data_IF_540203218844
#
_entry.id   IF_540203218844
#
_cell.length_a   1.000
_cell.length_b   1.000
_cell.length_c   1.000
_cell.angle_alpha   90.00
_cell.angle_beta   90.00
_cell.angle_gamma   90.00
#
_symmetry.space_group_name_H-M   'P 1'
#
loop_
_entity.id
_entity.type
_entity.pdbx_description
1 polymer ?
#
# COMPACT_ATOMS: atom_id res chain seq x y z
N UNK A 1 -51.11 -33.99 -26.01
CA UNK A 1 -50.54 -32.72 -25.72
C UNK A 1 -50.35 -31.88 -24.37
N UNK A 2 -50.99 -32.24 -22.97
CA UNK A 2 -51.10 -31.87 -22.04
C UNK A 2 -49.71 -32.40 -21.44
N UNK A 3 -48.93 -33.38 -21.44
CA UNK A 3 -47.61 -34.42 -21.07
C UNK A 3 -46.88 -33.41 -21.67
N UNK A 4 -46.68 -32.97 -22.73
CA UNK A 4 -45.06 -32.15 -23.09
C UNK A 4 -45.04 -30.74 -22.59
N UNK A 5 -46.50 -29.95 -22.75
CA UNK A 5 -46.15 -28.80 -22.18
C UNK A 5 -45.85 -28.59 -20.57
N UNK A 6 -46.15 -29.91 -20.03
CA UNK A 6 -45.99 -29.56 -18.26
C UNK A 6 -44.86 -29.94 -17.78
N UNK A 7 -44.34 -30.90 -19.11
CA UNK A 7 -42.63 -30.88 -18.92
C UNK A 7 -41.38 -29.67 -19.02
N UNK A 8 -41.95 -29.08 -19.98
CA UNK A 8 -41.50 -27.91 -20.64
C UNK A 8 -41.54 -26.93 -19.70
N UNK A 9 -42.70 -26.75 -18.84
CA UNK A 9 -42.63 -25.56 -17.99
C UNK A 9 -41.95 -26.22 -16.37
N UNK A 10 -41.81 -27.34 -15.88
CA UNK A 10 -40.84 -27.44 -15.31
C UNK A 10 -39.57 -27.48 -15.70
N UNK A 11 -39.38 -27.01 -17.06
CA UNK A 11 -37.79 -27.54 -17.34
C UNK A 11 -37.26 -25.98 -16.99
N UNK A 12 -38.66 -25.10 -17.58
CA UNK A 12 -38.79 -23.55 -17.52
C UNK A 12 -37.94 -23.53 -16.15
N UNK A 13 -39.04 -23.72 -14.93
CA UNK A 13 -39.01 -23.37 -13.48
C UNK A 13 -37.68 -23.81 -12.88
N UNK A 14 -37.27 -25.15 -13.47
CA UNK A 14 -35.76 -25.71 -13.04
C UNK A 14 -35.08 -24.61 -13.24
N UNK A 15 -34.80 -24.12 -14.62
CA UNK A 15 -33.33 -23.26 -15.27
C UNK A 15 -33.54 -21.90 -14.46
N UNK A 16 -34.85 -21.21 -14.56
CA UNK A 16 -35.29 -19.87 -13.66
C UNK A 16 -34.59 -20.18 -12.41
N UNK A 17 -34.83 -21.24 -11.70
CA UNK A 17 -34.49 -21.30 -10.03
C UNK A 17 -32.80 -21.29 -10.23
N UNK A 18 -31.76 -22.15 -10.82
CA UNK A 18 -30.77 -22.44 -11.67
C UNK A 18 -30.08 -20.79 -11.60
N UNK A 19 -30.81 -20.30 -12.46
CA UNK A 19 -30.00 -18.66 -12.45
C UNK A 19 -30.49 -17.69 -11.46
N UNK A 20 -31.26 -17.88 -10.51
CA UNK A 20 -31.52 -17.34 -9.38
C UNK A 20 -30.46 -17.65 -8.36
N UNK A 21 -30.69 -18.77 -8.16
CA UNK A 21 -29.35 -19.01 -7.14
C UNK A 21 -28.01 -18.93 -7.47
N UNK A 22 -27.71 -18.94 -8.87
CA UNK A 22 -26.19 -18.16 -9.62
C UNK A 22 -26.36 -16.52 -8.85
N UNK A 23 -27.25 -16.14 -9.31
CA UNK A 23 -27.42 -14.44 -9.36
C UNK A 23 -27.68 -13.97 -7.75
N UNK A 24 -28.06 -14.56 -6.47
CA UNK A 24 -27.74 -15.00 -5.10
C UNK A 24 -26.14 -15.42 -4.63
N UNK A 25 -25.44 -16.19 -5.56
CA UNK A 25 -24.29 -16.43 -5.02
C UNK A 25 -23.37 -15.32 -5.68
N UNK A 26 -23.28 -14.75 -6.64
CA UNK A 26 -22.99 -13.31 -6.86
C UNK A 26 -22.80 -12.30 -6.37
N UNK A 27 -24.55 -12.14 -5.69
CA UNK A 27 -24.42 -11.30 -5.31
C UNK A 27 -23.74 -10.85 -3.83
N UNK A 28 -23.92 -12.30 -2.56
CA UNK A 28 -23.15 -12.59 -1.94
C UNK A 28 -21.64 -12.34 -2.25
N UNK A 29 -20.72 -12.93 -2.99
CA UNK A 29 -19.72 -12.91 -3.21
C UNK A 29 -18.85 -11.18 -3.70
N UNK A 30 -19.86 -10.62 -4.67
CA UNK A 30 -19.39 -8.82 -4.75
C UNK A 30 -19.77 -8.46 -3.49
N UNK A 31 -20.40 -8.22 -2.48
CA UNK A 31 -20.84 -7.94 -1.22
C UNK A 31 -19.41 -8.18 -0.49
N UNK A 32 -19.78 -9.18 -0.07
CA UNK A 32 -17.95 -9.67 0.55
C UNK A 32 -17.04 -9.36 0.00
N UNK A 33 -16.59 -9.08 -1.33
CA UNK A 33 -15.10 -8.35 -1.70
C UNK A 33 -15.32 -6.92 -1.40
N UNK A 34 -16.71 -6.29 -1.41
CA UNK A 34 -16.80 -4.73 -1.43
C UNK A 34 -16.45 -4.47 0.15
N UNK A 35 -17.03 -5.12 1.34
CA UNK A 35 -16.61 -5.28 2.62
C UNK A 35 -15.50 -5.59 2.78
N UNK A 36 -14.59 -6.54 2.52
CA UNK A 36 -13.31 -6.91 2.57
C UNK A 36 -12.43 -5.16 2.05
N UNK A 37 -12.81 -5.04 1.06
CA UNK A 37 -12.26 -3.87 0.48
C UNK A 37 -12.21 -2.59 1.01
N UNK A 38 -13.73 -2.26 2.03
CA UNK A 38 -14.05 -1.07 2.54
C UNK A 38 -12.98 -1.62 3.99
N UNK A 39 -12.86 -2.43 4.76
CA UNK A 39 -11.73 -3.01 5.56
C UNK A 39 -10.36 -2.23 5.46
N UNK A 40 -9.83 -2.93 4.02
CA UNK A 40 -8.37 -2.59 3.60
C UNK A 40 -8.36 -1.12 3.66
N UNK A 41 -9.25 -0.84 2.80
CA UNK A 41 -9.29 1.23 2.79
C UNK A 41 -9.41 1.94 3.84
N UNK A 42 -10.32 1.51 4.79
CA UNK A 42 -10.07 2.21 6.23
C UNK A 42 -8.72 1.57 7.02
N UNK A 43 -8.03 0.55 7.05
CA UNK A 43 -6.98 0.16 7.71
C UNK A 43 -5.89 1.38 7.43
N UNK A 44 -5.38 1.58 8.94
CA UNK A 44 -4.29 2.12 8.90
C UNK A 44 -3.48 1.44 9.55
N UNK A 45 -1.81 2.09 9.23
CA UNK A 45 -0.69 1.27 10.29
C UNK A 45 0.23 2.81 10.29
N UNK A 46 0.28 2.37 11.94
CA UNK A 46 0.53 3.24 12.83
C UNK A 46 1.92 3.03 13.18
N UNK A 47 3.04 4.23 12.53
CA UNK A 47 4.72 3.53 13.13
C UNK A 47 5.10 4.68 13.64
N UNK A 48 5.25 4.32 15.23
CA UNK A 48 6.00 5.33 16.14
C UNK A 48 7.74 5.23 15.95
N UNK A 49 7.92 6.28 15.70
CA UNK A 49 9.51 6.58 16.01
C UNK A 49 10.25 7.07 17.33
N UNK A 50 10.74 6.78 18.10
CA UNK A 50 11.93 7.15 19.11
C UNK A 50 13.28 7.23 19.38
N UNK A 51 13.78 7.93 19.81
CA UNK A 51 15.78 7.83 19.99
C UNK A 51 15.88 9.50 20.24
N UNK A 52 17.10 9.71 20.38
CA UNK A 52 17.74 10.90 20.63
C UNK A 52 17.26 11.78 19.45
N UNK A 53 17.62 13.39 19.41
CA UNK A 53 17.55 14.06 18.73
C UNK A 53 19.00 13.76 18.00
N UNK A 54 18.67 14.32 16.59
CA UNK A 54 19.89 14.00 15.32
C UNK A 54 20.15 12.66 14.64
N UNK A 55 19.37 11.43 15.57
CA UNK A 55 19.46 9.87 15.16
C UNK A 55 18.32 9.59 13.58
N UNK A 56 18.21 10.70 13.19
CA UNK A 56 17.38 11.20 11.83
C UNK A 56 16.10 10.01 11.77
N UNK A 57 15.58 10.22 12.82
CA UNK A 57 13.64 9.81 12.54
C UNK A 57 13.12 10.43 11.34
N UNK A 58 13.68 11.71 11.77
CA UNK A 58 12.39 12.40 10.29
C UNK A 58 12.84 12.26 8.92
N UNK A 59 14.15 12.14 8.99
CA UNK A 59 14.75 11.44 7.84
C UNK A 59 14.45 10.02 7.29
N UNK A 60 14.07 9.10 8.70
CA UNK A 60 13.38 7.87 8.35
C UNK A 60 12.16 7.86 7.82
N UNK A 61 11.31 8.91 8.68
CA UNK A 61 9.60 8.63 8.09
C UNK A 61 9.78 9.77 6.97
N UNK A 62 10.14 10.44 5.97
CA UNK A 62 10.87 10.88 4.70
C UNK A 62 10.83 9.91 3.57
N UNK A 63 11.60 9.01 4.03
CA UNK A 63 12.58 8.14 3.60
C UNK A 63 11.35 6.68 2.93
N UNK A 64 10.80 6.12 4.14
CA UNK A 64 9.34 5.21 4.06
C UNK A 64 8.16 6.33 3.45
N UNK A 65 8.00 7.22 3.88
CA UNK A 65 6.95 7.80 2.94
C UNK A 65 7.18 8.43 1.30
N UNK A 66 8.45 8.39 0.83
CA UNK A 66 9.33 8.68 -0.22
C UNK A 66 8.56 9.78 -0.20
N UNK A 67 8.29 11.08 0.53
CA UNK A 67 8.03 12.39 0.19
C UNK A 67 8.31 13.20 1.69
N UNK A 68 8.77 14.30 1.20
CA UNK A 68 9.21 15.46 2.66
C UNK A 68 8.05 15.43 3.29
N UNK A 69 7.49 14.68 4.15
CA UNK A 69 7.07 14.81 5.68
C UNK A 69 7.37 15.33 6.31
N UNK A 70 8.14 15.24 7.17
CA UNK A 70 8.88 15.61 8.04
C UNK A 70 10.23 16.71 7.96
N UNK A 71 9.81 17.72 8.72
CA UNK A 71 11.13 18.72 8.85
C UNK A 71 12.44 18.22 9.11
N UNK A 72 13.80 18.09 8.35
CA UNK A 72 14.62 17.49 8.43
C UNK A 72 15.51 18.79 8.74
N UNK A 73 16.61 18.91 9.74
CA UNK A 73 17.35 20.44 9.90
C UNK A 73 18.38 20.01 11.03
N UNK A 74 19.61 20.46 11.15
CA UNK A 74 20.78 20.25 11.93
C UNK A 74 20.55 20.47 13.14
N UNK A 75 19.20 21.78 13.05
CA UNK A 75 18.94 22.42 14.45
C UNK A 75 18.24 21.51 15.74
N UNK A 76 18.95 21.32 16.84
CA UNK A 76 18.69 20.37 18.02
C UNK A 76 17.41 21.41 18.42
N UNK A 77 16.77 19.78 19.18
CA UNK A 77 14.95 20.86 19.80
C UNK A 77 13.77 20.78 18.92
N UNK A 78 13.65 20.29 17.26
CA UNK A 78 12.59 20.72 16.61
C UNK A 78 11.67 19.46 17.24
N UNK A 79 11.82 18.69 17.79
CA UNK A 79 10.70 17.80 18.04
C UNK A 79 10.07 18.32 19.60
N UNK A 80 9.81 19.48 20.10
CA UNK A 80 9.09 19.74 20.95
C UNK A 80 7.80 19.23 21.23
N UNK A 81 7.33 19.12 20.40
CA UNK A 81 5.79 18.25 20.76
C UNK A 81 5.74 16.81 19.79
N UNK A 82 4.78 15.95 19.91
CA UNK A 82 4.10 14.77 18.86
C UNK A 82 4.09 15.41 17.82
N UNK A 83 4.30 14.48 16.57
CA UNK A 83 4.60 15.08 15.44
C UNK A 83 4.01 13.81 14.62
N UNK A 84 2.79 14.01 14.27
CA UNK A 84 1.57 12.93 13.44
C UNK A 84 1.95 13.58 11.96
N UNK A 85 2.13 12.75 10.79
CA UNK A 85 2.82 12.23 9.94
C UNK A 85 1.46 11.71 9.24
N UNK A 86 0.64 11.73 8.41
CA UNK A 86 -0.06 10.61 7.86
C UNK A 86 -0.33 10.83 6.26
N UNK A 87 -0.11 9.88 5.37
CA UNK A 87 -0.11 9.57 4.21
C UNK A 87 -0.66 8.30 3.85
N UNK A 88 -1.71 8.36 2.72
CA UNK A 88 -2.20 7.39 2.17
C UNK A 88 -2.40 6.01 3.12
N UNK A 89 -3.24 5.91 4.37
CA UNK A 89 -3.25 5.22 5.47
C UNK A 89 -2.20 4.83 6.70
N UNK A 90 -0.63 5.49 6.19
CA UNK A 90 -0.22 5.23 7.13
C UNK A 90 -0.03 6.57 7.92
N UNK A 91 0.56 6.64 8.91
CA UNK A 91 0.92 7.01 10.16
C UNK A 91 2.10 6.91 10.72
N UNK A 92 2.83 7.89 10.43
CA UNK A 92 4.04 7.92 11.19
C UNK A 92 4.12 9.33 12.69
N UNK A 93 4.44 8.26 13.30
CA UNK A 93 4.57 9.49 14.76
C UNK A 93 5.89 9.61 14.97
N UNK A 94 6.73 11.01 15.35
CA UNK A 94 7.60 11.24 15.87
C UNK A 94 7.69 11.53 16.65
N UNK A 95 7.91 10.55 17.82
CA UNK A 95 7.93 10.68 19.57
C UNK A 95 8.52 11.96 20.31
N UNK A 96 8.34 12.46 21.31
CA UNK A 96 9.34 13.27 21.68
C UNK A 96 10.17 12.90 22.78
N UNK A 97 11.36 12.87 23.15
CA UNK A 97 12.02 12.37 24.28
C UNK A 97 11.39 11.94 25.87
N UNK A 98 11.65 10.36 26.01
CA UNK A 98 11.20 9.76 26.57
C UNK A 98 11.65 10.32 28.47
N UNK A 99 11.20 10.58 29.01
CA UNK A 99 11.74 11.01 30.48
C UNK A 99 12.10 12.48 31.02
N UNK A 100 11.90 13.92 29.42
CA UNK A 100 12.73 14.45 29.86
C UNK A 100 11.71 15.49 30.77
N UNK A 101 11.85 16.52 31.36
CA UNK A 101 10.67 17.61 32.10
C UNK A 101 9.57 17.56 31.51
N UNK A 102 9.73 18.23 29.97
CA UNK A 102 8.40 18.27 29.47
C UNK A 102 7.28 16.55 29.38
N UNK A 103 8.19 15.80 29.41
CA UNK A 103 7.52 14.48 29.06
C UNK A 103 8.03 13.44 30.07
N UNK A 104 7.18 13.06 31.10
CA UNK A 104 7.46 12.78 32.14
C UNK A 104 7.11 11.38 32.35
N UNK A 105 7.89 10.14 32.54
CA UNK A 105 7.87 8.54 32.65
C UNK A 105 6.64 8.34 32.93
N UNK A 106 5.85 8.74 33.84
CA UNK A 106 4.55 8.38 34.79
C UNK A 106 3.41 8.15 33.51
N UNK A 107 3.47 9.61 32.71
CA UNK A 107 2.16 9.52 31.79
C UNK A 107 2.21 9.39 30.60
N UNK A 108 3.57 8.70 29.82
CA UNK A 108 4.06 8.93 28.42
C UNK A 108 3.18 7.99 28.15
N UNK A 109 3.10 7.01 28.26
CA UNK A 109 2.39 5.73 27.30
C UNK A 109 1.08 6.21 27.28
N UNK A 110 -0.33 6.77 28.39
CA UNK A 110 -1.24 7.22 28.18
C UNK A 110 -1.33 8.88 27.08
N UNK A 111 -0.30 9.66 27.04
CA UNK A 111 -0.39 10.69 26.86
C UNK A 111 -0.33 10.54 24.71
N UNK A 112 0.24 9.59 24.52
CA UNK A 112 1.04 9.46 23.37
C UNK A 112 0.36 8.04 22.90
N UNK A 113 -0.71 7.42 23.90
CA UNK A 113 -1.94 6.33 23.37
C UNK A 113 -0.71 5.29 22.27
N UNK A 114 0.19 4.97 23.17
CA UNK A 114 1.04 4.17 22.64
C UNK A 114 1.04 2.77 22.29
N UNK A 115 -0.29 1.64 22.95
CA UNK A 115 -0.48 1.04 23.28
C UNK A 115 -1.54 0.62 22.12
N UNK A 116 -2.02 1.63 21.29
CA UNK A 116 -2.62 1.73 20.27
C UNK A 116 -2.02 1.26 18.56
N UNK A 117 -0.58 2.09 18.69
CA UNK A 117 0.16 2.19 17.83
C UNK A 117 0.87 0.65 17.32
N UNK A 118 1.07 0.04 16.08
CA UNK A 118 1.62 -0.91 15.67
C UNK A 118 2.74 -1.07 15.80
N UNK A 119 3.64 -0.67 15.21
CA UNK A 119 5.50 -0.63 15.25
C UNK A 119 6.00 0.24 15.54
N UNK A 120 6.89 0.11 16.79
CA UNK A 120 7.81 1.52 17.10
C UNK A 120 9.48 0.83 16.20
N UNK A 121 9.71 2.12 16.00
CA UNK A 121 11.19 2.06 15.29
C UNK A 121 11.95 2.73 16.69
N UNK A 122 12.58 2.02 17.56
CA UNK A 122 13.98 2.85 18.53
C UNK A 122 15.09 3.02 17.66
N UNK A 123 15.24 4.25 16.93
CA UNK A 123 16.23 4.77 16.06
C UNK A 123 17.31 5.59 16.82
N UNK A 124 18.81 5.09 16.42
CA UNK A 124 19.95 5.51 16.92
C UNK A 124 20.94 5.92 15.46
N UNK A 125 21.94 6.67 15.74
CA UNK A 125 23.35 6.73 15.04
C UNK A 125 24.43 6.73 16.20
N UNK A 126 24.44 6.89 16.91
CA UNK A 126 25.74 6.78 18.16
C UNK A 126 25.30 5.75 19.16
N UNK A 127 25.69 6.85 20.59
CA UNK A 127 25.35 5.91 21.65
C UNK A 127 23.96 5.48 22.09
N UNK A 128 23.36 4.96 22.72
CA UNK A 128 21.98 4.80 23.47
C UNK A 128 22.47 5.25 24.91
N UNK A 129 21.26 5.90 24.74
CA UNK A 129 20.41 7.04 25.66
C UNK A 129 19.80 5.64 26.67
N UNK A 130 19.97 5.95 28.36
CA UNK A 130 19.28 4.92 29.11
C UNK A 130 17.79 5.29 29.07
N UNK A 131 17.10 6.23 28.60
CA UNK A 131 15.98 6.65 28.17
C UNK A 131 15.05 6.23 27.50
N UNK A 132 16.03 5.93 26.25
CA UNK A 132 15.61 5.30 24.98
C UNK A 132 15.32 3.96 25.44
N UNK A 133 16.48 3.40 25.77
CA UNK A 133 16.56 1.53 26.61
C UNK A 133 15.28 1.14 27.56
N UNK A 134 14.99 2.19 28.32
CA UNK A 134 13.88 1.93 29.42
C UNK A 134 12.71 1.81 28.62
N UNK A 135 12.47 2.93 27.84
CA UNK A 135 10.88 2.79 26.81
C UNK A 135 11.41 1.49 25.72
N UNK A 136 12.14 0.92 25.21
CA UNK A 136 12.12 -0.16 24.70
C UNK A 136 12.12 -1.08 25.30
N UNK A 137 12.20 -1.18 26.47
CA UNK A 137 12.21 -2.46 27.51
C UNK A 137 10.58 -2.22 27.77
N UNK A 138 9.93 -1.09 28.13
CA UNK A 138 8.54 -1.36 29.05
C UNK A 138 7.72 -1.53 27.95
N UNK A 139 7.57 -0.91 26.18
CA UNK A 139 7.26 -0.97 25.17
C UNK A 139 7.35 -2.86 24.76
N UNK A 140 8.07 -3.55 25.14
CA UNK A 140 8.36 -5.01 24.76
C UNK A 140 7.66 -5.68 25.65
N UNK A 141 7.49 -4.84 27.18
CA UNK A 141 7.31 -5.90 28.79
C UNK A 141 5.41 -6.11 28.14
N UNK A 142 5.00 -4.86 27.43
CA UNK A 142 3.66 -4.46 26.84
C UNK A 142 3.27 -5.51 25.62
N UNK A 143 3.88 -6.20 24.99
CA UNK A 143 4.15 -7.13 23.70
C UNK A 143 3.78 -6.07 22.62
N UNK A 144 4.10 -5.25 22.91
CA UNK A 144 4.30 -4.38 21.36
C UNK A 144 5.94 -4.66 20.55
N UNK A 145 5.04 -4.41 19.18
CA UNK A 145 6.55 -4.92 18.40
C UNK A 145 7.27 -3.64 18.37
N UNK A 146 8.39 -4.03 18.80
CA UNK A 146 9.65 -2.63 18.69
C UNK A 146 11.07 -3.33 18.00
N UNK A 147 11.14 -2.64 16.78
CA UNK A 147 12.33 -2.96 15.58
C UNK A 147 13.26 -1.59 15.75
N UNK A 148 14.68 -2.35 16.34
CA UNK A 148 15.77 -1.64 16.89
C UNK A 148 16.75 -1.02 15.59
N UNK A 149 16.55 0.02 15.00
CA UNK A 149 17.03 0.50 13.86
C UNK A 149 18.24 1.42 14.36
N UNK A 150 19.82 0.85 13.77
CA UNK A 150 21.04 1.84 13.87
C UNK A 150 20.83 2.82 12.59
N UNK A 151 20.59 3.93 12.53
CA UNK A 151 20.65 4.61 11.26
C UNK A 151 22.40 5.78 10.73
N UNK A 152 21.93 6.01 9.71
CA UNK A 152 23.57 6.86 9.37
C UNK A 152 24.54 5.87 9.30
N UNK A 153 24.42 4.76 8.63
CA UNK A 153 25.18 3.97 8.63
C UNK A 153 26.61 4.49 7.93
N UNK A 154 26.28 5.28 6.98
CA UNK A 154 26.98 5.95 5.76
C UNK A 154 28.30 6.61 6.05
N UNK A 155 28.01 6.73 8.24
CA UNK A 155 28.84 7.66 8.76
C UNK A 155 29.25 6.80 9.69
N UNK A 156 29.15 5.34 9.83
CA UNK A 156 29.49 4.57 10.36
C UNK A 156 31.43 4.14 9.56
N UNK A 157 32.44 3.97 9.97
CA UNK A 157 33.71 4.32 9.65
C UNK A 157 34.70 3.98 11.41
N UNK A 158 35.56 3.31 10.80
CA UNK A 158 36.92 3.59 11.23
C UNK A 158 38.09 2.82 10.93
N UNK A 159 39.16 3.72 11.11
CA UNK A 159 40.62 3.38 10.14
C UNK A 159 41.05 1.94 10.41
N UNK A 160 41.19 1.07 10.00
CA UNK A 160 41.67 -0.14 9.44
C UNK A 160 40.45 -1.67 10.28
N UNK A 161 39.35 -1.19 10.25
CA UNK A 161 38.18 -2.02 10.21
C UNK A 161 37.20 -2.07 9.31
N UNK A 162 36.54 -3.16 8.86
CA UNK A 162 35.07 -3.57 7.81
C UNK A 162 33.97 -2.66 8.66
N UNK A 163 33.49 -2.55 7.28
CA UNK A 163 31.78 -2.42 8.07
C UNK A 163 31.24 -3.18 8.65
N UNK A 164 31.10 -4.66 8.40
CA UNK A 164 30.47 -5.74 9.26
C UNK A 164 31.63 -6.05 10.54
N UNK A 165 32.71 -5.83 10.90
CA UNK A 165 33.06 -5.66 12.28
C UNK A 165 32.32 -4.56 12.78
N UNK A 166 32.16 -3.32 12.45
CA UNK A 166 31.75 -2.16 13.02
C UNK A 166 30.20 -2.34 13.12
N UNK A 167 29.27 -3.30 12.39
CA UNK A 167 27.96 -3.47 13.15
C UNK A 167 27.88 -4.37 13.73
N UNK A 168 28.91 -5.16 13.42
CA UNK A 168 29.17 -6.32 14.89
C UNK A 168 29.61 -5.80 16.36
N UNK A 169 30.16 -5.15 15.93
CA UNK A 169 30.78 -4.39 17.19
C UNK A 169 29.31 -3.32 18.21
N UNK A 170 28.75 -2.83 16.74
CA UNK A 170 27.46 -2.80 17.56
C UNK A 170 26.27 -3.02 18.03
N UNK A 171 26.09 -4.20 17.28
CA UNK A 171 25.00 -5.01 17.65
C UNK A 171 25.20 -5.57 19.44
N UNK A 172 26.57 -6.04 19.20
CA UNK A 172 27.25 -6.71 20.93
C UNK A 172 27.31 -5.44 21.82
N UNK A 173 27.21 -4.27 21.77
CA UNK A 173 27.31 -2.70 22.56
C UNK A 173 25.81 -2.53 22.80
N UNK A 174 24.74 -2.81 21.75
CA UNK A 174 23.49 -2.26 21.80
C UNK A 174 22.95 -3.38 22.94
N UNK A 175 23.21 -4.75 22.16
CA UNK A 175 22.97 -6.01 22.74
C UNK A 175 22.90 -5.96 24.45
N UNK A 176 24.14 -5.71 24.83
CA UNK A 176 24.93 -5.44 26.40
C UNK A 176 24.14 -4.36 26.97
N UNK A 177 23.86 -3.45 26.21
CA UNK A 177 23.31 -1.88 27.22
C UNK A 177 21.47 -2.34 27.56
N UNK A 178 21.08 -3.44 26.17
CA UNK A 178 19.21 -3.28 26.52
C UNK A 178 19.91 -4.95 27.66
N UNK A 179 20.48 -5.43 27.72
CA UNK A 179 20.98 -6.45 28.36
C UNK A 179 20.12 -8.08 28.16
N UNK A 180 19.89 -7.81 26.61
CA UNK A 180 19.37 -9.19 26.39
C UNK A 180 20.32 -8.81 24.61
N UNK A 181 20.24 -10.12 23.75
CA UNK A 181 20.23 -9.92 22.41
C UNK A 181 19.39 -9.87 21.63
N UNK A 182 19.39 -8.60 20.62
CA UNK A 182 18.46 -8.15 19.89
C UNK A 182 18.93 -7.93 18.25
N UNK A 183 17.59 -7.95 17.77
CA UNK A 183 18.19 -7.67 16.34
C UNK A 183 18.31 -6.37 15.52
N UNK A 184 19.43 -5.89 15.14
CA UNK A 184 19.02 -4.15 15.20
C UNK A 184 19.64 -4.20 13.33
N UNK A 185 18.64 -3.30 12.72
CA UNK A 185 18.28 -3.15 11.63
C UNK A 185 19.31 -2.23 10.91
N UNK A 186 20.61 -2.29 10.38
CA UNK A 186 21.46 -0.59 9.74
C UNK A 186 20.66 0.17 8.57
N UNK A 187 20.65 1.31 8.76
CA UNK A 187 19.70 2.19 7.51
C UNK A 187 20.75 3.32 7.65
N UNK A 188 20.91 3.60 5.93
CA UNK A 188 21.33 4.94 5.73
C UNK A 188 20.15 5.68 5.40
N UNK A 189 19.41 6.70 5.62
CA UNK A 189 18.77 7.38 4.55
C UNK A 189 19.39 8.19 3.19
N UNK A 190 20.59 8.75 3.51
CA UNK A 190 21.06 8.97 2.04
C UNK A 190 21.63 8.38 1.47
N UNK A 191 22.05 7.18 1.34
CA UNK A 191 22.04 6.11 0.38
C UNK A 191 21.39 4.93 0.46
N UNK A 192 20.03 5.10 0.87
CA UNK A 192 19.17 4.85 0.99
C UNK A 192 19.11 2.79 1.17
N UNK A 193 20.24 2.57 1.59
CA UNK A 193 21.19 0.78 2.49
C UNK A 193 19.95 0.76 3.24
N UNK A 194 19.67 -0.49 3.78
CA UNK A 194 18.68 -1.46 4.51
C UNK A 194 17.48 -0.68 4.64
N UNK A 195 16.93 0.15 4.25
CA UNK A 195 15.70 0.04 4.05
C UNK A 195 14.60 -0.48 3.45
N UNK A 196 14.53 -1.30 2.73
CA UNK A 196 14.26 -3.00 2.10
C UNK A 196 13.97 -3.62 2.94
N UNK A 197 14.93 -3.77 3.58
CA UNK A 197 15.19 -4.82 4.71
C UNK A 197 14.25 -3.99 6.10
N UNK A 198 14.28 -3.16 5.89
CA UNK A 198 13.12 -2.48 7.34
C UNK A 198 11.97 -2.57 7.23
N UNK A 199 11.62 -2.03 5.99
CA UNK A 199 10.37 -2.32 5.36
C UNK A 199 9.77 -3.54 5.36
N UNK A 200 10.52 -4.70 5.26
CA UNK A 200 10.55 -6.01 4.54
C UNK A 200 9.77 -6.46 6.47
N UNK A 201 10.70 -6.14 7.22
CA UNK A 201 10.63 -6.69 8.83
C UNK A 201 9.19 -6.18 9.53
N UNK A 202 9.15 -4.55 8.98
CA UNK A 202 7.39 -4.03 9.38
C UNK A 202 6.77 -4.74 8.79
N UNK A 203 6.54 -5.02 7.38
CA UNK A 203 5.47 -6.13 6.85
C UNK A 203 5.14 -7.18 8.16
N UNK A 204 6.65 -7.65 7.84
CA UNK A 204 6.49 -9.20 8.66
C UNK A 204 5.50 -8.87 9.87
N UNK A 205 5.54 -7.79 10.94
CA UNK A 205 4.88 -7.97 11.90
C UNK A 205 3.40 -7.46 11.98
N UNK A 206 2.91 -7.26 10.75
CA UNK A 206 1.35 -6.62 10.21
C UNK A 206 0.65 -7.97 9.72
N UNK A 207 -0.66 -7.74 10.63
CA UNK A 207 -1.64 -8.54 10.38
C UNK A 207 -1.87 -8.40 8.80
N UNK A 208 -2.54 -9.53 8.16
CA UNK A 208 -2.58 -9.32 6.50
C UNK A 208 -3.14 -7.99 6.13
N UNK A 209 -4.02 -7.48 6.54
CA UNK A 209 -4.90 -6.43 5.81
C UNK A 209 -4.15 -4.96 5.93
N UNK A 210 -3.47 -4.65 7.17
CA UNK A 210 -2.08 -3.56 7.56
C UNK A 210 -1.23 -3.96 6.82
N UNK A 211 -0.79 -5.24 6.14
CA UNK A 211 0.52 -5.75 5.70
C UNK A 211 -0.01 -5.12 4.24
N UNK A 212 -0.91 -5.57 3.63
CA UNK A 212 -1.48 -4.66 2.37
C UNK A 212 -1.46 -3.09 2.15
N UNK A 213 -1.75 -2.71 3.17
CA UNK A 213 -2.04 -1.00 3.23
C UNK A 213 -0.58 -0.61 3.39
N UNK A 214 0.44 -1.30 3.93
CA UNK A 214 1.54 -0.99 4.12
C UNK A 214 2.21 -1.30 2.40
N UNK A 215 2.24 -2.44 2.05
CA UNK A 215 3.26 -2.34 0.80
C UNK A 215 2.36 -1.80 -0.34
N UNK A 216 1.27 -1.36 -0.06
CA UNK A 216 0.45 -0.44 -1.44
C UNK A 216 0.75 1.15 -1.08
N UNK A 217 1.55 1.60 0.24
CA UNK A 217 1.27 3.19 0.60
C UNK A 217 2.80 3.02 0.66
N UNK A 218 3.59 2.67 1.29
CA UNK A 218 5.37 2.70 1.38
C UNK A 218 5.67 2.61 0.42
N UNK A 219 6.67 3.59 0.38
CA UNK A 219 8.01 3.73 -1.14
C UNK A 219 8.72 2.43 -1.45
N UNK A 220 9.02 1.96 -2.26
CA UNK A 220 9.74 0.75 -2.88
C UNK A 220 10.94 1.04 -2.74
N UNK A 221 11.72 0.52 -2.49
CA UNK A 221 13.36 -0.09 -2.22
C UNK A 221 14.42 -1.92 -2.60
N UNK A 222 13.43 -2.38 -3.19
CA UNK A 222 13.51 -3.51 -3.95
C UNK A 222 12.57 -3.80 -5.01
N UNK A 223 13.31 -4.82 -5.58
CA UNK A 223 12.06 -5.45 -7.03
C UNK A 223 11.45 -6.26 -6.06
N UNK A 224 11.69 -6.83 -4.82
CA UNK A 224 10.36 -7.53 -3.87
C UNK A 224 9.46 -6.86 -3.71
N UNK A 225 9.89 -5.89 -2.69
CA UNK A 225 8.65 -5.10 -2.53
C UNK A 225 7.95 -4.51 -3.61
N UNK A 226 8.41 -4.12 -4.85
CA UNK A 226 7.39 -3.56 -6.20
C UNK A 226 6.71 -5.29 -6.08
N UNK A 227 7.04 -6.05 -6.06
CA UNK A 227 6.12 -7.33 -6.71
C UNK A 227 4.94 -7.51 -5.42
N UNK A 228 5.35 -7.36 -4.15
CA UNK A 228 4.67 -7.46 -2.97
C UNK A 228 3.40 -5.92 -3.40
N UNK A 229 3.74 -5.01 -3.22
CA UNK A 229 2.90 -3.45 -3.48
C UNK A 229 1.63 -3.98 -5.09
N UNK A 230 2.88 -4.75 -6.44
CA UNK A 230 1.94 -5.32 -7.53
C UNK A 230 0.38 -6.08 -6.86
N UNK A 231 0.90 -6.98 -6.25
CA UNK A 231 -0.21 -7.92 -5.36
C UNK A 231 -1.20 -7.14 -4.85
N UNK A 232 -0.85 -6.35 -3.83
CA UNK A 232 -1.85 -5.53 -2.80
C UNK A 232 -2.72 -4.77 -3.90
N UNK A 233 -2.36 -4.03 -4.69
CA UNK A 233 -2.77 -3.45 -5.94
C UNK A 233 -3.82 -4.19 -6.84
N UNK A 234 -3.53 -5.44 -6.82
CA UNK A 234 -4.28 -6.47 -7.53
C UNK A 234 -5.99 -6.20 -6.76
N UNK A 235 -6.00 -6.66 -5.24
CA UNK A 235 -7.09 -6.57 -4.69
C UNK A 235 -7.78 -5.40 -4.32
N UNK A 236 -7.33 -3.82 -5.01
CA UNK A 236 -7.57 -2.82 -4.87
C UNK A 236 -8.05 -3.14 -6.35
N UNK A 237 -8.13 -3.52 -7.67
CA UNK A 237 -8.54 -3.93 -8.91
C UNK A 237 -9.59 -4.67 -8.65
N UNK A 238 -9.86 -5.67 -8.57
CA UNK A 238 -10.87 -6.54 -8.18
C UNK A 238 -12.03 -5.70 -7.34
N UNK A 239 -11.33 -4.92 -5.89
CA UNK A 239 -12.26 -3.93 -5.20
C UNK A 239 -13.49 -3.35 -6.25
N UNK A 240 -12.53 -2.45 -7.28
CA UNK A 240 -13.47 -1.62 -8.09
C UNK A 240 -13.79 -2.26 -9.27
N UNK A 241 -13.75 -3.66 -9.87
CA UNK A 241 -14.42 -4.17 -10.61
C UNK A 241 -15.42 -5.02 -10.36
N UNK A 242 -15.79 -5.49 -8.62
CA UNK A 242 -16.78 -5.73 -7.92
C UNK A 242 -17.75 -4.41 -8.21
N UNK A 243 -17.33 -3.13 -7.84
CA UNK A 243 -18.31 -1.96 -7.49
C UNK A 243 -18.97 -1.99 -8.79
N UNK A 244 -18.05 -1.97 -10.16
CA UNK A 244 -18.71 -1.51 -11.89
C UNK A 244 -19.63 -2.45 -11.85
N UNK A 245 -19.92 -3.71 -11.65
CA UNK A 245 -20.69 -5.18 -11.47
C UNK A 245 -21.54 -4.78 -11.35
N UNK A 246 -22.16 -4.23 -9.32
CA UNK A 246 -23.03 -4.32 -8.62
C UNK A 246 -23.80 -2.70 -9.69
N UNK A 247 -22.65 -1.83 -10.07
CA UNK A 247 -23.66 -0.47 -10.22
C UNK A 247 -24.32 -1.46 -12.01
N UNK A 248 -23.69 -2.20 -12.38
CA UNK A 248 -24.66 -2.81 -13.41
C UNK A 248 -25.41 -3.46 -13.32
N UNK A 249 -25.73 -3.96 -12.37
CA UNK A 249 -27.86 -4.29 -11.90
C UNK A 249 -28.54 -3.65 -11.28
N UNK A 250 -28.18 -1.82 -11.35
CA UNK A 250 -29.35 -1.12 -11.69
C UNK A 250 -29.24 -0.52 -12.85
N UNK A 251 -30.24 -0.97 -13.60
CA UNK A 251 -30.50 -0.75 -15.06
C UNK A 251 -31.22 0.84 -15.16
N UNK A 252 -29.96 1.52 -15.16
CA UNK A 252 -31.02 3.10 -15.33
C UNK A 252 -30.11 3.68 -16.77
N UNK A 253 -31.07 3.68 -17.89
CA UNK A 253 -30.54 4.11 -19.26
C UNK A 253 -29.69 4.96 -19.46
N UNK A 254 -28.51 5.85 -19.90
CA UNK A 254 -27.52 6.74 -19.85
C UNK A 254 -27.15 7.09 -18.19
N UNK A 255 -26.77 6.37 -17.74
CA UNK A 255 -25.66 6.40 -16.29
C UNK A 255 -24.52 5.83 -16.27
N UNK A 256 -24.86 4.67 -16.94
CA UNK A 256 -24.28 3.20 -17.07
C UNK A 256 -22.23 3.84 -17.49
N UNK A 257 -22.40 4.47 -18.22
CA UNK A 257 -21.17 4.91 -19.27
C UNK A 257 -20.37 5.87 -18.15
N UNK A 258 -21.20 6.90 -17.36
CA UNK A 258 -20.47 7.56 -16.56
C UNK A 258 -19.81 7.25 -15.16
N UNK A 259 -20.64 6.55 -15.25
CA UNK A 259 -20.40 5.22 -13.56
C UNK A 259 -19.21 4.89 -13.89
N UNK A 260 -19.00 4.02 -14.83
CA UNK A 260 -17.75 3.46 -15.00
C UNK A 260 -16.81 3.92 -15.65
N UNK A 261 -16.79 4.97 -16.16
CA UNK A 261 -15.57 5.95 -16.12
C UNK A 261 -15.32 6.53 -15.27
N UNK A 262 -16.06 6.87 -14.07
CA UNK A 262 -15.83 7.54 -12.68
C UNK A 262 -14.92 6.60 -11.70
N UNK A 263 -15.37 5.36 -11.96
CA UNK A 263 -15.12 4.11 -10.95
C UNK A 263 -13.76 3.83 -11.68
N UNK A 264 -13.08 3.98 -13.19
CA UNK A 264 -12.22 3.66 -13.24
C UNK A 264 -11.15 4.92 -13.39
N UNK A 265 -11.55 5.74 -13.19
CA UNK A 265 -10.61 7.24 -13.16
C UNK A 265 -10.18 7.14 -12.06
N UNK A 266 -11.08 6.75 -10.60
CA UNK A 266 -10.87 7.27 -9.57
C UNK A 266 -9.68 5.32 -8.95
N UNK A 267 -10.23 4.20 -9.87
CA UNK A 267 -8.72 3.11 -9.47
C UNK A 267 -7.55 3.58 -10.18
N UNK A 268 -7.39 3.96 -10.92
CA UNK A 268 -6.28 4.73 -11.79
C UNK A 268 -5.44 5.33 -11.21
N UNK A 269 -6.55 6.70 -10.43
CA UNK A 269 -5.56 7.52 -9.99
C UNK A 269 -5.48 6.90 -8.23
N UNK A 270 -6.23 6.06 -7.56
CA UNK A 270 -5.36 5.40 -6.30
C UNK A 270 -4.04 4.18 -6.55
N UNK A 271 -4.03 3.38 -8.26
CA UNK A 271 -2.71 2.76 -8.59
C UNK A 271 -1.70 4.01 -8.99
N UNK A 272 -1.71 4.75 -9.68
CA UNK A 272 -0.92 6.19 -9.69
C UNK A 272 -0.31 6.53 -7.91
N UNK A 273 -1.05 6.64 -7.36
CA UNK A 273 -0.92 7.78 -6.17
C UNK A 273 -0.13 6.30 -5.38
N UNK A 274 -0.41 5.27 -5.85
CA UNK A 274 0.43 3.73 -4.87
C UNK A 274 1.75 3.47 -5.48
N UNK A 275 1.86 4.40 -6.65
CA UNK A 275 3.54 3.91 -7.20
C UNK A 275 4.04 5.46 -7.07
N UNK A 276 3.69 6.32 -6.74
CA UNK A 276 3.77 7.39 -6.41
C UNK A 276 4.34 8.33 -7.88
N UNK A 277 3.65 8.17 -8.99
CA UNK A 277 3.80 8.50 -10.41
C UNK A 277 3.17 9.89 -10.73
N UNK A 278 2.34 9.86 -9.80
CA UNK A 278 1.24 11.77 -9.81
C UNK A 278 2.42 12.73 -9.58
N UNK A 279 3.15 12.08 -8.48
CA UNK A 279 4.26 13.15 -8.27
C UNK A 279 5.19 13.74 -8.93
N UNK A 280 5.64 12.86 -9.96
CA UNK A 280 6.55 12.73 -11.45
C UNK A 280 5.94 13.59 -12.21
N UNK A 281 6.46 14.28 -13.07
CA UNK A 281 6.48 15.31 -14.30
C UNK A 281 6.28 14.77 -15.20
N UNK A 282 5.49 14.11 -16.20
CA UNK A 282 5.12 13.84 -17.34
C UNK A 282 6.66 13.82 -18.33
N UNK A 283 7.13 14.94 -18.67
CA UNK A 283 8.53 15.14 -19.39
C UNK A 283 9.46 14.23 -18.79
N UNK A 284 9.49 14.11 -17.32
CA UNK A 284 10.83 13.57 -16.75
C UNK A 284 10.36 12.03 -16.83
N UNK A 285 8.90 11.87 -16.28
CA UNK A 285 8.69 10.36 -16.73
C UNK A 285 8.77 9.72 -17.77
N UNK A 286 8.72 10.19 -18.76
CA UNK A 286 8.77 10.06 -20.56
C UNK A 286 10.34 9.75 -20.79
N UNK A 287 11.08 11.06 -20.20
CA UNK A 287 12.50 11.40 -20.33
C UNK A 287 13.71 9.86 -19.65
N UNK A 288 12.84 9.13 -18.54
CA UNK A 288 13.54 8.92 -17.42
C UNK A 288 13.24 6.83 -17.52
N UNK A 289 12.30 6.77 -18.23
CA UNK A 289 12.01 5.38 -18.91
C UNK A 289 12.44 5.34 -20.17
N UNK A 290 12.75 4.49 -20.96
CA UNK A 290 13.37 4.38 -22.61
C UNK A 290 12.37 2.46 -22.76
N UNK A 291 12.54 1.87 -21.83
CA UNK A 291 11.59 0.69 -22.34
C UNK A 291 10.77 0.38 -21.89
N UNK A 292 10.17 1.22 -21.01
CA UNK A 292 8.62 1.41 -20.66
C UNK A 292 8.51 2.29 -20.98
N UNK A 293 8.52 3.31 -21.93
CA UNK A 293 8.03 4.35 -22.55
C UNK A 293 6.42 4.44 -23.40
N UNK A 294 6.44 3.16 -23.79
CA UNK A 294 4.91 2.81 -24.10
C UNK A 294 3.75 2.75 -23.46
N UNK A 295 4.61 1.99 -21.82
CA UNK A 295 3.72 1.79 -20.65
C UNK A 295 3.33 3.17 -19.97
N UNK A 296 4.15 4.27 -20.19
CA UNK A 296 4.46 5.22 -19.39
C UNK A 296 3.09 6.50 -20.34
N UNK A 297 3.05 6.00 -21.65
CA UNK A 297 2.55 7.11 -22.67
C UNK A 297 0.94 6.25 -22.41
N UNK A 298 0.96 5.46 -21.98
CA UNK A 298 -0.52 4.78 -21.67
C UNK A 298 -0.88 5.08 -20.31
N UNK A 299 -0.38 5.25 -19.79
CA UNK A 299 -0.55 5.54 -17.74
C UNK A 299 -1.11 7.01 -18.27
N UNK A 300 -0.62 8.34 -19.20
CA UNK A 300 -0.53 9.65 -19.44
C UNK A 300 -1.91 9.93 -19.91
N UNK A 301 -2.19 8.59 -20.96
CA UNK A 301 -3.16 8.87 -22.00
C UNK A 301 -4.25 8.15 -21.03
N UNK A 302 -4.28 7.26 -20.33
CA UNK A 302 -5.14 6.91 -19.76
C UNK A 302 -6.11 7.88 -18.87
N UNK A 303 -5.17 8.47 -17.51
CA UNK A 303 -5.25 9.43 -16.89
C UNK A 303 -6.54 10.57 -17.05
N UNK A 304 -6.62 10.70 -18.35
CA UNK A 304 -7.93 11.35 -18.87
C UNK A 304 -9.32 10.51 -18.77
N UNK A 305 -10.67 11.19 -18.65
CA UNK A 305 -11.27 10.82 -19.23
C UNK A 305 -12.17 10.54 -20.58
N UNK A 306 -11.39 10.68 -21.38
CA UNK A 306 -11.40 10.46 -23.14
C UNK A 306 -10.34 9.13 -23.13
N UNK A 307 -9.59 9.10 -22.48
CA UNK A 307 -8.69 7.99 -22.60
C UNK A 307 -9.19 6.70 -21.92
N UNK A 308 -9.76 7.09 -20.72
CA UNK A 308 -10.68 5.70 -20.09
C UNK A 308 -11.67 5.77 -21.15
N UNK A 309 -12.56 6.27 -21.66
CA UNK A 309 -13.50 6.09 -22.76
C UNK A 309 -13.12 5.26 -23.62
N UNK A 310 -11.94 5.91 -24.42
CA UNK A 310 -11.51 5.08 -25.41
C UNK A 310 -11.18 3.45 -25.22
N UNK A 311 -10.67 3.10 -23.54
CA UNK A 311 -10.39 2.26 -23.09
C UNK A 311 -11.14 1.20 -22.80
N UNK A 312 -12.51 1.92 -22.34
CA UNK A 312 -13.73 1.37 -21.97
C UNK A 312 -14.82 0.36 -23.54
N UNK A 313 -14.21 1.49 -24.63
CA UNK A 313 -14.80 1.15 -25.87
C UNK A 313 -13.84 0.22 -26.58
N UNK A 314 -12.93 0.10 -26.19
CA UNK A 314 -11.41 -0.84 -27.10
C UNK A 314 -11.90 -2.19 -26.21
N UNK A 315 -12.07 -2.62 -25.09
CA UNK A 315 -12.86 -3.71 -24.21
C UNK A 315 -14.31 -4.62 -24.51
N UNK A 316 -14.91 -3.32 -24.49
CA UNK A 316 -16.57 -3.90 -24.60
C UNK A 316 -16.80 -4.37 -26.11
N UNK A 317 -15.90 -3.74 -26.85
CA UNK A 317 -15.84 -4.22 -28.33
C UNK A 317 -15.01 -5.81 -28.09
N UNK A 318 -13.99 -6.11 -27.70
CA UNK A 318 -13.49 -7.47 -27.44
C UNK A 318 -14.67 -8.75 -26.46
N UNK A 319 -15.15 -7.83 -25.98
CA UNK A 319 -15.85 -8.91 -25.43
C UNK A 319 -17.33 -9.17 -25.88
N UNK A 320 -17.94 -7.99 -26.35
CA UNK A 320 -19.20 -8.39 -27.12
C UNK A 320 -19.10 -9.54 -28.32
N UNK A 321 -18.33 -9.62 -28.37
CA UNK A 321 -17.60 -10.56 -29.89
C UNK A 321 -17.30 -11.82 -29.83
N UNK A 322 -17.40 -12.53 -28.36
CA UNK A 322 -17.08 -13.77 -27.62
C UNK A 322 -18.18 -13.94 -27.18
N UNK A 323 -19.51 -13.33 -26.92
CA UNK A 323 -20.68 -13.36 -25.85
C UNK A 323 -21.96 -13.11 -27.06
N UNK A 324 -21.59 -13.89 -28.00
CA UNK A 324 -23.38 -13.91 -29.08
C UNK A 324 -24.85 -13.77 -28.34
N UNK A 325 -25.01 -13.11 -27.36
CA UNK A 325 -26.32 -13.36 -26.85
C UNK A 325 -26.82 -12.31 -26.80
N UNK A 326 -27.60 -11.97 -28.28
CA UNK A 326 -28.88 -10.71 -28.34
C UNK A 326 -30.07 -11.56 -26.70
N UNK A 327 -30.43 -10.85 -26.34
CA UNK A 327 -31.95 -10.43 -25.39
C UNK A 327 -32.14 -12.03 -24.71
N UNK A 328 -32.07 -11.97 -23.14
CA UNK A 328 -33.12 -12.46 -22.44
C UNK A 328 -33.10 -11.42 -21.55
N UNK A 329 -34.55 -10.80 -20.98
CA UNK A 329 -34.47 -9.68 -20.43
C UNK A 329 -33.87 -10.04 -18.61
N UNK A 330 -34.47 -11.42 -18.08
CA UNK A 330 -34.03 -12.07 -16.82
C UNK A 330 -32.51 -12.37 -16.55
N UNK A 331 -31.54 -12.37 -18.19
CA UNK A 331 -30.27 -13.53 -17.67
C UNK A 331 -29.28 -11.35 -17.85
N UNK A 332 -30.07 -10.81 -18.18
CA UNK A 332 -29.35 -9.29 -18.63
C UNK A 332 -28.72 -9.13 -17.32
N UNK A 333 -29.37 -8.81 -16.49
CA UNK A 333 -28.26 -8.22 -14.94
C UNK A 333 -27.27 -8.68 -14.98
N UNK A 334 -27.16 -10.37 -14.01
CA UNK A 334 -26.06 -10.92 -13.77
C UNK A 334 -25.20 -10.99 -14.88
N UNK A 335 -25.22 -10.95 -16.60
CA UNK A 335 -24.14 -10.47 -17.87
C UNK A 335 -23.90 -8.89 -17.66
N UNK A 336 -24.50 -8.31 -17.52
CA UNK A 336 -24.55 -7.17 -17.41
C UNK A 336 -23.32 -6.79 -16.22
N UNK A 337 -23.72 -7.47 -14.89
CA UNK A 337 -22.75 -7.57 -13.89
C UNK A 337 -21.26 -8.04 -14.08
N UNK A 338 -21.55 -9.08 -14.97
CA UNK A 338 -19.98 -9.84 -15.53
C UNK A 338 -19.22 -9.00 -16.30
N UNK A 339 -20.24 -8.73 -17.38
CA UNK A 339 -19.07 -7.61 -18.20
C UNK A 339 -18.65 -6.50 -17.88
N UNK A 340 -19.30 -5.90 -16.65
CA UNK A 340 -19.09 -4.23 -16.13
C UNK A 340 -17.61 -5.03 -15.31
N UNK A 341 -17.95 -6.13 -14.63
CA UNK A 341 -17.20 -6.53 -13.60
C UNK A 341 -15.51 -7.12 -14.57
N UNK A 342 -15.71 -7.70 -15.64
CA UNK A 342 -14.51 -8.04 -16.81
C UNK A 342 -13.89 -6.91 -17.21
N UNK A 343 -14.58 -6.03 -17.82
CA UNK A 343 -14.05 -4.71 -18.41
C UNK A 343 -13.42 -3.78 -17.42
N UNK A 344 -13.94 -3.46 -15.98
CA UNK A 344 -13.14 -3.02 -15.29
C UNK A 344 -11.81 -4.04 -14.62
N UNK A 345 -12.23 -5.01 -14.55
CA UNK A 345 -10.68 -6.10 -14.16
C UNK A 345 -9.52 -5.83 -15.28
N UNK A 346 -10.16 -6.30 -16.07
CA UNK A 346 -9.00 -6.27 -17.61
C UNK A 346 -8.40 -4.69 -17.72
N UNK A 347 -9.51 -4.01 -17.65
CA UNK A 347 -8.82 -2.46 -18.06
C UNK A 347 -8.04 -2.16 -16.47
N UNK A 348 -7.93 -2.22 -15.42
CA UNK A 348 -7.01 -2.33 -14.40
C UNK A 348 -6.21 -3.04 -13.78
N UNK A 349 -6.55 -4.07 -14.16
CA UNK A 349 -5.00 -4.91 -14.19
C UNK A 349 -3.86 -4.69 -15.21
N UNK A 350 -4.52 -4.46 -16.98
CA UNK A 350 -3.60 -3.26 -17.76
C UNK A 350 -3.04 -2.46 -16.87
N UNK A 351 -3.62 -1.78 -16.57
CA UNK A 351 -3.30 -0.16 -16.15
C UNK A 351 -2.22 -0.62 -14.92
N UNK A 352 -2.50 -1.27 -14.15
CA UNK A 352 -1.91 -1.58 -12.96
C UNK A 352 -0.39 -2.37 -13.39
N UNK A 353 -0.35 -2.72 -14.12
CA UNK A 353 1.05 -3.64 -14.94
C UNK A 353 1.72 -2.53 -15.72
N UNK A 354 0.73 -1.38 -15.90
CA UNK A 354 1.85 -0.08 -17.10
C UNK A 354 2.59 0.38 -16.22
N UNK A 355 1.94 0.20 -14.76
CA UNK A 355 2.61 1.25 -13.60
C UNK A 355 3.06 0.44 -12.86
N UNK A 356 3.60 -0.90 -12.88
CA UNK A 356 4.31 -1.78 -12.44
C UNK A 356 5.79 -1.86 -13.17
N UNK A 357 5.80 -2.07 -14.29
CA UNK A 357 6.70 -2.02 -15.28
C UNK A 357 7.68 -0.76 -15.28
N UNK A 358 7.04 0.49 -15.57
CA UNK A 358 7.24 1.95 -15.38
C UNK A 358 7.89 1.92 -13.84
N UNK A 359 7.63 1.43 -12.97
CA UNK A 359 8.18 1.66 -11.79
C UNK A 359 9.16 0.84 -11.30
N UNK A 360 9.49 -0.28 -11.98
CA UNK A 360 10.40 -0.79 -12.08
C UNK A 360 11.28 -0.84 -13.15
N UNK A 361 11.59 0.08 -14.05
CA UNK A 361 12.32 0.39 -14.60
C UNK A 361 13.28 1.88 -14.02
N UNK A 362 12.01 2.47 -13.92
CA UNK A 362 12.80 3.72 -12.96
C UNK A 362 13.71 3.76 -11.44
N UNK A 363 13.41 2.44 -10.66
CA UNK A 363 13.70 2.05 -9.38
C UNK A 363 15.36 1.36 -9.87
N UNK A 364 15.14 0.36 -11.23
CA UNK A 364 16.72 -0.55 -11.51
C UNK A 364 17.73 0.95 -11.95
N UNK A 365 17.28 2.20 -12.50
CA UNK A 365 18.34 3.34 -12.96
C UNK A 365 18.53 3.94 -11.75
N UNK A 366 17.50 4.11 -10.89
CA UNK A 366 18.05 4.91 -9.42
C UNK A 366 19.42 4.40 -8.19
N UNK A 367 19.37 3.36 -8.68
CA UNK A 367 20.21 1.98 -8.18
C UNK A 367 21.57 1.94 -9.12
N UNK A 368 21.49 2.35 -10.13
CA UNK A 368 23.08 2.11 -11.14
C UNK A 368 23.82 3.48 -10.81
N UNK A 369 23.31 4.43 -9.63
CA UNK A 369 23.93 5.74 -9.72
C UNK A 369 24.02 5.79 -8.11
#
# INVERSE_FOLDING_TARGET
KSGLEFLRENDQLCFIKEIRQRENMINEELEQIKKKAAEENAATVSVALFGQPGAGKSSLINALAGKKLAETGLETDKTVAEAEYEINGLNFIDLPGYGTTKFPKDNYFEKFNLLEKDIFLCVTSGKLHADDVELFKQLRNQKKTCIFVFNKTDDLWEEGESLENLKSRKIADISKNIGFEVNVLFTSCRNKQGLDELQTQIAGHLGQVKRDRWFKSATAYSNEFLDEKFRACEKTVTYYAALAAANGLNPIPGVDLAVDVGILYKLFQDIRESYGIDSIPKDTLLEKVKFAAPAANRIITNATKEGIIFLLKRFAGSLVTKTGTKYIPFVGQAIAASIGFGITKLAGDSYLKDCHDVAKEFFSKNISH
#
